data_IF_883826967950
#
_entry.id   IF_883826967950
#
_cell.length_a   1.000
_cell.length_b   1.000
_cell.length_c   1.000
_cell.angle_alpha   90.00
_cell.angle_beta   90.00
_cell.angle_gamma   90.00
#
_symmetry.space_group_name_H-M   'P 1'
#
loop_
_entity.id
_entity.type
_entity.pdbx_description
1 polymer ?
#
# COMPACT_ATOMS: atom_id res chain seq x y z
N UNK A 1 -33.29 1.81 -24.69
CA UNK A 1 -33.45 2.75 -24.01
C UNK A 1 -33.09 2.24 -22.39
N UNK A 2 -32.37 1.28 -22.14
CA UNK A 2 -32.25 0.50 -20.92
C UNK A 2 -30.64 0.99 -20.38
N UNK A 3 -29.98 1.55 -20.59
CA UNK A 3 -28.45 1.92 -20.41
C UNK A 3 -28.15 2.58 -18.68
N UNK A 4 -29.39 2.84 -18.01
CA UNK A 4 -29.02 3.84 -16.93
C UNK A 4 -29.32 3.39 -15.25
N UNK A 5 -30.14 2.51 -15.68
CA UNK A 5 -31.01 1.82 -14.01
C UNK A 5 -29.51 0.64 -13.38
N UNK A 6 -29.02 0.04 -14.30
CA UNK A 6 -27.89 -0.47 -13.25
C UNK A 6 -27.01 -0.18 -12.50
N UNK A 7 -26.48 1.10 -13.00
CA UNK A 7 -25.07 1.68 -12.35
C UNK A 7 -25.79 2.69 -11.08
N UNK A 8 -27.01 3.07 -11.38
CA UNK A 8 -27.44 3.89 -10.23
C UNK A 8 -27.98 2.81 -8.82
N UNK A 9 -27.88 2.04 -8.97
CA UNK A 9 -28.04 0.45 -7.53
C UNK A 9 -27.16 0.45 -6.39
N UNK A 10 -26.64 0.72 -7.13
CA UNK A 10 -24.79 0.55 -6.30
C UNK A 10 -24.37 1.81 -5.56
N UNK A 11 -24.32 2.84 -6.15
CA UNK A 11 -23.92 4.32 -6.24
C UNK A 11 -24.53 4.91 -4.93
N UNK A 12 -25.83 4.47 -4.90
CA UNK A 12 -26.62 5.35 -3.53
C UNK A 12 -26.14 4.95 -1.85
N UNK A 13 -25.58 4.22 -1.86
CA UNK A 13 -24.61 3.70 -0.18
C UNK A 13 -23.58 4.40 -0.81
N UNK A 14 -22.71 5.16 -1.24
CA UNK A 14 -21.13 5.40 -1.22
C UNK A 14 -21.15 6.88 -0.66
N UNK A 15 -20.88 7.32 0.27
CA UNK A 15 -20.69 8.44 0.59
C UNK A 15 -19.76 9.62 -0.45
N UNK A 16 -19.90 10.15 -1.21
CA UNK A 16 -18.83 10.48 -2.10
C UNK A 16 -18.05 11.85 -1.34
N UNK A 17 -18.46 12.29 -0.41
CA UNK A 17 -17.40 12.95 0.59
C UNK A 17 -16.54 12.80 1.12
N UNK A 18 -16.61 11.41 1.74
CA UNK A 18 -15.56 10.16 2.20
C UNK A 18 -14.49 10.03 1.16
N UNK A 19 -14.66 9.72 -0.21
CA UNK A 19 -13.71 9.26 -1.04
C UNK A 19 -12.54 9.53 -1.07
N UNK A 20 -10.99 9.32 -0.54
CA UNK A 20 -10.04 10.24 -0.97
C UNK A 20 -9.33 9.60 -2.15
N UNK A 21 -10.06 8.32 -3.10
CA UNK A 21 -9.02 7.52 -3.77
C UNK A 21 -10.03 6.76 -4.81
N UNK A 22 -9.50 7.25 -5.98
CA UNK A 22 -10.35 6.21 -7.17
C UNK A 22 -9.35 5.43 -7.48
N UNK A 23 -9.80 3.45 -7.48
CA UNK A 23 -9.05 2.72 -8.06
C UNK A 23 -9.72 2.11 -9.48
N UNK A 24 -8.90 2.43 -10.33
CA UNK A 24 -9.87 2.07 -12.03
C UNK A 24 -9.40 0.50 -11.65
N UNK A 25 -9.88 -0.35 -12.37
CA UNK A 25 -9.76 -1.69 -13.21
C UNK A 25 -10.82 -2.06 -14.33
N UNK A 26 -10.11 -2.55 -15.23
CA UNK A 26 -11.15 -3.28 -16.17
C UNK A 26 -11.26 -5.06 -15.79
N UNK A 27 -12.50 -5.18 -16.02
CA UNK A 27 -12.96 -6.74 -15.96
C UNK A 27 -13.11 -7.53 -17.16
N UNK A 28 -12.34 -8.71 -17.56
CA UNK A 28 -13.02 -9.34 -18.76
C UNK A 28 -12.76 -11.07 -18.50
N UNK A 29 -13.52 -11.19 -19.35
CA UNK A 29 -13.89 -13.28 -19.24
C UNK A 29 -13.05 -13.66 -20.37
N UNK A 30 -12.51 -13.01 -21.14
CA UNK A 30 -11.32 -13.45 -21.96
C UNK A 30 -9.97 -12.84 -21.49
N UNK A 31 -8.85 -13.36 -21.84
CA UNK A 31 -7.70 -13.11 -21.49
C UNK A 31 -6.92 -12.01 -22.18
N UNK A 32 -7.17 -10.84 -21.97
CA UNK A 32 -6.46 -9.69 -22.54
C UNK A 32 -4.79 -9.08 -21.60
N UNK A 33 -4.12 -9.67 -20.79
CA UNK A 33 -3.57 -9.33 -20.03
C UNK A 33 -2.33 -9.26 -20.78
N UNK A 34 -2.46 -9.85 -21.96
CA UNK A 34 -0.64 -9.47 -22.79
C UNK A 34 -0.66 -7.99 -23.78
N UNK A 35 -2.74 -7.96 -23.95
CA UNK A 35 -2.65 -6.43 -24.98
C UNK A 35 -2.15 -5.43 -23.85
N UNK A 36 -3.00 -5.77 -22.62
CA UNK A 36 -2.73 -4.83 -21.87
C UNK A 36 -1.23 -4.13 -21.55
N UNK A 37 -0.41 -5.11 -21.42
CA UNK A 37 1.10 -4.79 -20.98
C UNK A 37 1.50 -3.96 -21.89
N UNK A 38 0.69 -4.17 -23.38
CA UNK A 38 1.81 -2.97 -24.77
C UNK A 38 0.67 -2.17 -24.70
N UNK A 39 0.19 -1.29 -23.73
CA UNK A 39 -0.24 0.21 -23.71
C UNK A 39 0.76 0.97 -24.42
N UNK A 40 2.18 0.68 -24.71
CA UNK A 40 3.06 1.66 -24.89
C UNK A 40 3.07 1.71 -26.46
N UNK A 41 3.13 0.44 -27.04
CA UNK A 41 2.63 0.00 -28.47
C UNK A 41 1.71 0.72 -29.28
N UNK A 42 0.41 0.41 -28.34
CA UNK A 42 -0.53 0.86 -28.38
C UNK A 42 -0.75 2.45 -28.71
N UNK A 43 0.05 3.42 -27.82
CA UNK A 43 0.04 4.31 -28.00
C UNK A 43 0.96 5.14 -29.68
N UNK A 44 1.90 4.26 -29.59
CA UNK A 44 3.07 4.40 -30.68
C UNK A 44 2.29 4.80 -31.67
N UNK A 45 1.64 3.14 -32.41
CA UNK A 45 0.43 3.41 -33.58
C UNK A 45 -0.42 4.18 -33.62
N UNK A 46 -1.03 4.70 -32.18
CA UNK A 46 -1.83 5.79 -32.53
C UNK A 46 -3.43 4.78 -32.31
N UNK A 47 -3.24 3.78 -31.46
CA UNK A 47 -4.50 3.03 -31.54
C UNK A 47 -5.40 3.42 -30.07
N UNK A 48 -4.36 3.43 -29.40
CA UNK A 48 -4.84 4.75 -27.55
C UNK A 48 -4.23 6.14 -27.96
N UNK A 49 -5.25 7.25 -27.44
CA UNK A 49 -4.16 8.64 -27.03
C UNK A 49 -3.33 8.45 -26.02
N UNK A 50 -2.42 9.35 -26.19
CA UNK A 50 -1.04 9.62 -25.81
C UNK A 50 -1.29 10.01 -24.26
N UNK A 51 -2.68 10.86 -23.99
CA UNK A 51 -2.89 10.83 -22.73
C UNK A 51 -3.69 10.15 -22.16
N UNK A 52 -4.06 9.48 -22.88
CA UNK A 52 -5.68 8.62 -22.11
C UNK A 52 -4.35 7.55 -21.17
N UNK A 53 -5.19 7.31 -20.02
CA UNK A 53 -4.92 6.62 -18.99
C UNK A 53 -5.30 5.39 -19.02
N UNK A 54 -4.97 4.49 -19.86
CA UNK A 54 -5.69 2.72 -19.59
C UNK A 54 -5.39 2.43 -17.89
N UNK A 55 -6.73 1.73 -17.33
CA UNK A 55 -6.52 0.64 -16.58
C UNK A 55 -6.66 -0.42 -16.21
N UNK A 56 -5.71 -0.66 -15.99
CA UNK A 56 -5.19 -2.36 -15.69
C UNK A 56 -6.51 -3.40 -16.08
N UNK A 57 -6.78 -4.39 -16.95
CA UNK A 57 -7.55 -5.04 -17.30
C UNK A 57 -6.79 -6.62 -16.62
N UNK A 58 -7.62 -6.98 -15.97
CA UNK A 58 -8.09 -8.42 -15.04
C UNK A 58 -8.98 -9.60 -15.49
N UNK A 59 -8.60 -10.60 -15.76
CA UNK A 59 -9.59 -11.67 -16.09
C UNK A 59 -9.89 -12.04 -14.81
N UNK A 60 -11.25 -12.24 -15.21
CA UNK A 60 -12.25 -12.76 -14.40
C UNK A 60 -11.74 -13.60 -13.01
N UNK A 61 -11.52 -14.61 -13.43
CA UNK A 61 -10.38 -15.77 -12.94
C UNK A 61 -9.29 -15.19 -11.90
N UNK A 62 -8.62 -14.66 -12.39
CA UNK A 62 -7.72 -13.68 -11.67
C UNK A 62 -7.77 -12.55 -10.36
N UNK A 63 -8.95 -12.43 -10.78
CA UNK A 63 -9.79 -11.34 -9.80
C UNK A 63 -10.20 -11.91 -8.82
N UNK A 64 -10.54 -13.56 -9.22
CA UNK A 64 -11.36 -14.32 -8.09
C UNK A 64 -9.76 -14.81 -7.11
N UNK A 65 -8.95 -15.22 -8.09
CA UNK A 65 -7.55 -15.81 -7.24
C UNK A 65 -7.06 -14.37 -6.44
N UNK A 66 -7.06 -13.23 -6.98
CA UNK A 66 -6.38 -12.25 -6.01
C UNK A 66 -7.22 -11.96 -4.66
N UNK A 67 -8.53 -11.94 -4.92
CA UNK A 67 -9.70 -11.60 -3.45
C UNK A 67 -9.46 -12.91 -2.83
N UNK A 68 -8.95 -14.20 -2.97
CA UNK A 68 -9.27 -15.57 -2.61
C UNK A 68 -8.01 -15.52 -1.49
N UNK A 69 -6.59 -15.03 -2.33
CA UNK A 69 -5.20 -15.45 -1.63
C UNK A 69 -5.25 -14.07 -0.91
N UNK A 70 -5.46 -12.84 -1.37
CA UNK A 70 -4.93 -11.20 -0.20
C UNK A 70 -5.65 -11.50 0.84
N UNK A 71 -6.86 -12.01 1.35
CA UNK A 71 -7.97 -12.63 1.93
C UNK A 71 -8.63 -11.53 3.34
N UNK A 72 -8.10 -9.83 2.54
CA UNK A 72 -8.66 -9.03 3.46
C UNK A 72 -8.32 -7.48 2.40
N UNK A 73 -9.45 -6.75 2.94
CA UNK A 73 -9.79 -5.35 2.36
C UNK A 73 -8.33 -4.84 1.98
N UNK A 74 -7.10 -4.59 3.31
CA UNK A 74 -6.39 -3.28 2.48
C UNK A 74 -5.24 -4.09 1.80
N UNK A 75 -4.85 -5.67 1.57
CA UNK A 75 -4.01 -6.57 0.55
C UNK A 75 -4.38 -6.08 -0.89
N UNK A 76 -5.55 -6.08 -0.92
CA UNK A 76 -6.49 -6.04 -2.19
C UNK A 76 -6.63 -4.78 -2.55
N UNK A 77 -6.72 -3.57 -1.88
CA UNK A 77 -7.40 -2.53 -2.43
C UNK A 77 -5.66 -2.27 -2.80
N UNK A 78 -4.46 -2.51 -2.08
CA UNK A 78 -3.31 -1.85 -2.34
C UNK A 78 -2.28 -2.87 -3.68
N UNK A 79 -2.67 -3.92 -3.65
CA UNK A 79 -2.36 -4.58 -5.26
C UNK A 79 -3.25 -4.22 -6.24
N UNK A 80 -4.36 -3.75 -6.28
CA UNK A 80 -5.13 -3.23 -7.23
C UNK A 80 -4.53 -1.83 -7.72
N UNK A 81 -4.50 -1.17 -6.58
CA UNK A 81 -3.61 0.50 -6.30
C UNK A 81 -2.43 0.43 -7.40
N UNK A 82 -1.49 -0.51 -6.99
CA UNK A 82 -0.25 -0.63 -7.40
C UNK A 82 -0.21 -1.09 -8.61
N UNK A 83 -0.65 -2.25 -9.04
CA UNK A 83 -0.91 -2.77 -10.53
C UNK A 83 -0.76 -1.73 -11.52
N UNK A 84 -1.54 -0.91 -11.70
CA UNK A 84 -1.43 0.11 -12.72
C UNK A 84 -0.41 1.09 -13.02
N UNK A 85 0.37 1.42 -11.59
CA UNK A 85 1.55 1.81 -11.65
C UNK A 85 2.72 0.99 -11.85
N UNK A 86 2.36 -0.22 -11.58
CA UNK A 86 3.54 -1.15 -11.81
C UNK A 86 3.78 -1.64 -13.73
N UNK A 87 2.46 -1.53 -14.09
CA UNK A 87 2.36 -1.73 -15.78
C UNK A 87 2.78 -0.58 -16.38
N UNK A 88 2.78 0.59 -15.43
CA UNK A 88 3.78 1.78 -16.77
C UNK A 88 4.91 1.65 -16.06
N UNK A 89 5.59 1.74 -14.99
CA UNK A 89 6.86 1.93 -14.73
C UNK A 89 7.73 0.37 -15.36
N UNK A 90 7.68 -0.41 -15.57
CA UNK A 90 7.92 -1.29 -16.43
C UNK A 90 7.65 -1.95 -17.52
N UNK A 91 8.65 -2.29 -18.85
CA UNK A 91 8.29 -2.91 -20.19
C UNK A 91 7.93 -4.51 -19.12
N UNK A 92 6.80 -4.86 -18.60
CA UNK A 92 6.34 -6.11 -18.40
C UNK A 92 6.03 -7.37 -18.92
N UNK A 93 6.62 -8.61 -18.99
CA UNK A 93 5.60 -9.54 -19.60
C UNK A 93 5.68 -10.70 -18.52
N UNK A 94 3.94 -11.36 -18.48
CA UNK A 94 3.91 -12.12 -17.01
C UNK A 94 2.34 -11.98 -16.73
N UNK A 95 2.11 -13.05 -16.49
CA UNK A 95 0.43 -13.30 -16.43
C UNK A 95 0.14 -12.87 -14.45
N UNK A 96 -1.16 -12.91 -14.45
CA UNK A 96 -1.33 -12.04 -13.47
C UNK A 96 -1.43 -12.86 -12.09
N UNK A 97 -0.70 -14.58 -12.55
CA UNK A 97 -0.75 -14.81 -11.53
C UNK A 97 0.84 -14.63 -10.75
N UNK A 98 2.07 -14.29 -11.47
CA UNK A 98 3.43 -14.01 -11.50
C UNK A 98 3.59 -12.84 -10.89
N UNK A 99 2.47 -12.01 -10.80
CA UNK A 99 2.39 -10.76 -10.43
C UNK A 99 1.75 -10.34 -8.73
N UNK A 100 0.51 -11.64 -8.89
CA UNK A 100 0.12 -11.66 -7.66
C UNK A 100 1.46 -12.16 -6.26
N UNK A 101 2.24 -13.24 -7.12
CA UNK A 101 3.40 -13.93 -6.56
C UNK A 101 4.89 -12.93 -5.89
N UNK A 102 4.53 -12.12 -7.00
CA UNK A 102 5.61 -10.97 -6.71
C UNK A 102 5.04 -10.02 -5.81
N UNK A 103 3.93 -9.83 -5.60
CA UNK A 103 3.23 -8.84 -4.95
C UNK A 103 3.26 -9.56 -3.24
N UNK A 104 2.96 -10.58 -3.33
CA UNK A 104 3.13 -11.70 -2.21
C UNK A 104 4.73 -11.61 -1.63
N UNK A 105 5.80 -11.09 -2.26
CA UNK A 105 7.26 -11.60 -1.97
C UNK A 105 7.48 -9.97 -1.66
N UNK A 106 7.29 -9.09 -2.03
CA UNK A 106 7.69 -7.78 -2.65
C UNK A 106 6.64 -6.55 -2.25
N UNK A 107 5.32 -6.69 -1.88
CA UNK A 107 4.56 -5.62 -2.01
C UNK A 107 4.70 -4.41 -2.72
N UNK A 108 5.26 -5.02 -4.13
CA UNK A 108 5.62 -4.33 -5.07
C UNK A 108 6.33 -2.82 -4.55
N UNK A 109 7.09 -3.18 -3.72
CA UNK A 109 8.15 -1.76 -3.11
C UNK A 109 9.63 -2.55 -3.78
N UNK A 110 9.81 -1.83 -5.33
CA UNK A 110 10.87 -2.50 -6.05
C UNK A 110 11.88 -1.20 -6.26
N UNK A 111 12.01 -0.41 -5.21
CA UNK A 111 12.94 0.83 -5.25
C UNK A 111 13.82 0.35 -6.19
N UNK A 112 14.86 -0.58 -5.70
CA UNK A 112 16.20 -1.08 -6.12
C UNK A 112 15.64 -0.85 -7.46
N UNK A 113 14.29 -1.55 -8.36
CA UNK A 113 14.71 -2.23 -9.59
C UNK A 113 14.13 -1.08 -10.70
N UNK A 114 13.70 0.12 -10.05
CA UNK A 114 12.78 1.16 -11.03
C UNK A 114 14.29 1.55 -11.84
N UNK A 115 15.84 2.45 -11.12
CA UNK A 115 16.86 2.53 -11.81
C UNK A 115 17.50 2.38 -12.90
N UNK A 116 16.92 1.32 -13.14
CA UNK A 116 17.45 0.81 -14.80
C UNK A 116 16.54 0.32 -15.49
N UNK A 117 16.35 1.05 -17.05
CA UNK A 117 15.56 0.89 -17.71
C UNK A 117 15.62 -1.07 -18.44
N UNK A 118 15.03 -1.78 -17.34
CA UNK A 118 15.02 -3.36 -17.22
C UNK A 118 14.06 -3.81 -17.64
N UNK A 119 13.59 -4.90 -18.83
CA UNK A 119 12.34 -5.61 -19.13
C UNK A 119 12.48 -6.86 -17.91
N UNK A 120 11.00 -6.68 -17.09
CA UNK A 120 11.13 -7.30 -15.80
C UNK A 120 9.77 -8.54 -16.13
N UNK A 121 10.30 -9.53 -16.12
CA UNK A 121 9.78 -10.77 -16.47
C UNK A 121 9.47 -11.71 -14.99
N UNK A 122 8.14 -11.92 -13.96
CA UNK A 122 8.24 -12.44 -12.96
C UNK A 122 8.39 -14.04 -13.15
N UNK A 123 8.79 -14.26 -14.03
CA UNK A 123 8.15 -16.06 -14.47
C UNK A 123 8.65 -16.64 -12.86
N UNK A 124 7.71 -17.23 -12.85
CA UNK A 124 7.47 -18.65 -11.75
C UNK A 124 7.58 -17.96 -10.41
N UNK A 125 7.47 -16.70 -10.28
CA UNK A 125 6.62 -15.78 -8.73
C UNK A 125 5.28 -16.76 -8.37
N UNK A 126 4.58 -16.84 -9.58
CA UNK A 126 3.02 -18.20 -9.26
C UNK A 126 3.76 -19.45 -8.58
N UNK A 127 4.42 -20.19 -8.52
CA UNK A 127 4.99 -21.12 -8.14
C UNK A 127 4.12 -21.74 -6.77
N UNK A 128 4.31 -20.53 -5.74
CA UNK A 128 3.62 -21.03 -4.66
C UNK A 128 1.90 -21.04 -4.80
N UNK A 129 1.42 -20.53 -5.46
CA UNK A 129 0.14 -20.50 -5.69
C UNK A 129 0.06 -21.09 -6.64
N UNK A 130 0.54 -22.10 -7.42
CA UNK A 130 0.21 -22.96 -8.14
C UNK A 130 0.05 -24.23 -7.39
N UNK A 131 1.05 -24.45 -6.73
CA UNK A 131 1.57 -25.54 -5.74
C UNK A 131 -0.18 -25.50 -4.66
N UNK A 132 0.00 -24.47 -4.37
CA UNK A 132 -1.40 -24.30 -3.04
C UNK A 132 -2.66 -24.74 -4.36
N UNK A 133 -3.20 -23.97 -5.37
CA UNK A 133 -4.26 -24.79 -5.96
C UNK A 133 -4.37 -26.05 -6.31
N UNK A 134 -3.02 -26.55 -7.15
CA UNK A 134 -2.93 -28.08 -7.55
C UNK A 134 -3.18 -28.87 -6.17
N UNK A 135 -2.68 -28.51 -5.15
CA UNK A 135 -2.81 -29.61 -3.84
C UNK A 135 -4.01 -29.43 -2.98
N UNK A 136 -5.03 -28.17 -3.09
CA UNK A 136 -6.21 -28.00 -3.12
C UNK A 136 -7.45 -28.84 -3.58
N UNK A 137 -6.96 -29.13 -5.22
CA UNK A 137 -8.05 -29.41 -6.31
C UNK A 137 -7.64 -31.14 -5.85
N UNK A 138 -6.25 -31.60 -5.33
CA UNK A 138 -6.11 -32.74 -5.04
C UNK A 138 -6.54 -33.49 -3.82
N UNK A 139 -7.21 -32.11 -3.34
CA UNK A 139 -7.61 -32.87 -1.37
C UNK A 139 -6.74 -32.49 -0.34
N UNK A 140 -5.44 -32.01 -0.64
CA UNK A 140 -4.31 -31.84 0.28
C UNK A 140 -4.39 -30.44 0.68
N UNK A 141 -4.47 -30.72 2.20
CA UNK A 141 -4.58 -29.33 2.88
C UNK A 141 -3.08 -28.69 2.61
N UNK A 142 -2.75 -27.64 1.72
CA UNK A 142 -1.86 -26.70 2.14
C UNK A 142 -1.74 -25.24 2.78
N UNK A 143 -1.07 -24.51 3.15
CA UNK A 143 -1.21 -23.12 4.22
C UNK A 143 -1.37 -22.60 3.05
N UNK A 144 -2.57 -21.93 2.18
CA UNK A 144 -2.70 -20.62 1.60
C UNK A 144 -1.13 -19.95 1.56
N UNK A 145 -1.10 -19.40 0.71
CA UNK A 145 0.35 -18.25 0.56
C UNK A 145 -0.13 -17.27 1.02
N UNK A 146 0.90 -16.17 1.42
CA UNK A 146 -0.06 -15.39 2.15
C UNK A 146 1.23 -13.89 2.24
N UNK A 147 0.92 -12.35 1.59
CA UNK A 147 1.65 -11.78 1.68
C UNK A 147 2.83 -11.41 2.89
N UNK A 148 4.10 -11.40 2.21
CA UNK A 148 5.27 -11.40 3.30
C UNK A 148 5.30 -10.05 3.98
N UNK A 149 4.64 -9.74 5.52
CA UNK A 149 4.62 -8.58 6.29
C UNK A 149 5.77 -8.87 7.62
N UNK A 150 6.14 -8.16 8.10
CA UNK A 150 6.91 -7.91 9.18
C UNK A 150 6.03 -7.77 10.37
N UNK A 151 6.58 -8.55 11.82
CA UNK A 151 5.00 -8.70 12.84
C UNK A 151 4.57 -7.24 13.06
N UNK A 152 5.36 -5.94 13.11
CA UNK A 152 4.87 -4.89 13.31
C UNK A 152 4.06 -4.65 12.53
N UNK A 153 4.35 -4.76 11.31
CA UNK A 153 3.63 -4.43 10.01
C UNK A 153 2.35 -5.00 10.13
N UNK A 154 2.33 -6.18 10.24
CA UNK A 154 1.23 -7.26 10.21
C UNK A 154 0.12 -6.94 11.94
N UNK A 155 0.66 -6.47 12.31
CA UNK A 155 -0.27 -5.98 13.73
C UNK A 155 -0.78 -4.63 13.40
N UNK A 156 0.08 -3.85 12.86
CA UNK A 156 -0.36 -2.41 12.17
C UNK A 156 -1.40 -2.39 11.74
N UNK A 157 -1.17 -3.22 10.73
CA UNK A 157 -2.60 -3.65 9.40
C UNK A 157 -3.48 -4.31 9.91
N UNK A 158 -3.37 -5.04 10.70
CA UNK A 158 -4.60 -5.93 11.59
C UNK A 158 -5.52 -4.78 12.35
N UNK A 159 -4.65 -4.00 13.27
CA UNK A 159 -5.51 -2.95 14.07
C UNK A 159 -5.98 -1.71 13.54
N UNK A 160 -4.99 -1.52 12.15
CA UNK A 160 -6.13 -0.30 11.12
C UNK A 160 -7.09 -1.33 10.75
N UNK A 161 -6.95 -2.38 10.43
CA UNK A 161 -8.64 -3.24 9.68
C UNK A 161 -9.63 -3.54 10.75
N UNK A 162 -9.02 -3.72 12.24
CA UNK A 162 -10.47 -3.64 12.99
C UNK A 162 -10.51 -2.31 13.37
N UNK A 163 -9.98 -1.24 13.51
CA UNK A 163 -10.59 0.01 14.06
C UNK A 163 -10.94 1.21 13.57
N UNK A 164 -10.35 0.84 12.08
CA UNK A 164 -11.00 1.21 10.70
C UNK A 164 -11.34 3.01 11.20
N UNK A 165 -10.64 3.91 11.80
CA UNK A 165 -10.57 5.31 11.60
C UNK A 165 -11.22 5.55 9.99
N UNK A 166 -11.48 6.99 10.28
CA UNK A 166 -11.13 8.06 9.41
C UNK A 166 -10.19 7.86 7.82
N UNK A 167 -10.14 7.78 6.70
CA UNK A 167 -9.56 7.18 6.48
C UNK A 167 -8.22 6.34 6.19
N UNK A 168 -8.44 5.10 7.01
CA UNK A 168 -8.16 3.40 7.15
C UNK A 168 -7.43 3.20 6.16
N UNK A 169 -8.35 3.41 5.12
CA UNK A 169 -8.68 2.44 3.64
C UNK A 169 -7.16 3.53 3.27
N UNK A 170 -6.63 4.70 3.10
CA UNK A 170 -5.57 5.56 2.32
C UNK A 170 -4.55 5.20 3.20
N UNK A 171 -4.57 5.37 4.46
CA UNK A 171 -3.27 4.93 5.50
C UNK A 171 -3.37 3.66 5.53
N UNK A 172 -3.56 2.88 5.25
CA UNK A 172 -3.48 1.51 5.15
C UNK A 172 -2.64 1.26 3.82
N UNK A 173 -2.78 2.05 2.58
CA UNK A 173 -2.24 1.55 1.23
C UNK A 173 -0.83 2.27 1.55
N UNK A 174 -0.97 3.65 1.99
CA UNK A 174 0.51 4.45 2.45
C UNK A 174 1.54 3.36 3.04
N UNK A 175 0.90 2.86 4.17
CA UNK A 175 1.51 1.85 5.13
C UNK A 175 2.11 0.53 4.23
N UNK A 176 1.44 0.06 3.58
CA UNK A 176 1.81 -1.17 2.60
C UNK A 176 3.15 -0.86 1.75
N UNK A 177 2.71 0.93 1.29
CA UNK A 177 3.40 1.25 -0.12
C UNK A 177 5.10 1.75 0.76
N UNK A 178 5.34 1.52 2.08
CA UNK A 178 6.52 2.70 2.19
C UNK A 178 7.41 1.72 2.40
N UNK A 179 7.45 0.49 2.55
CA UNK A 179 9.31 -0.81 2.85
C UNK A 179 8.28 -1.60 2.45
N UNK A 180 9.41 -2.56 1.43
CA UNK A 180 9.38 -3.90 1.50
C UNK A 180 9.77 -4.81 2.77
N UNK A 181 9.56 -6.09 2.77
CA UNK A 181 10.01 -6.75 3.72
C UNK A 181 11.65 -6.64 4.66
N UNK A 182 11.96 -6.76 3.75
CA UNK A 182 13.51 -6.12 4.36
C UNK A 182 13.98 -5.03 5.13
N UNK A 183 13.50 -4.13 4.30
CA UNK A 183 13.02 -2.41 4.53
C UNK A 183 12.53 -2.40 5.96
N UNK A 184 11.10 -3.41 6.22
CA UNK A 184 10.25 -3.21 7.15
C UNK A 184 10.55 -3.87 8.20
N UNK A 185 12.29 -4.69 7.96
CA UNK A 185 12.94 -5.49 9.58
C UNK A 185 14.40 -4.37 9.79
N UNK A 186 14.62 -3.43 8.80
CA UNK A 186 15.28 -2.49 9.46
C UNK A 186 14.47 -1.43 10.28
N UNK A 187 13.25 -0.94 9.77
CA UNK A 187 12.50 -0.43 10.39
C UNK A 187 12.15 -0.62 11.78
N UNK A 188 11.83 -2.14 12.21
CA UNK A 188 11.12 -2.51 12.96
C UNK A 188 12.06 -2.41 14.33
N UNK A 189 13.99 -2.67 13.88
CA UNK A 189 14.87 -2.88 14.49
C UNK A 189 15.34 -1.09 14.70
N UNK A 190 14.93 -0.10 14.04
CA UNK A 190 15.61 1.42 14.25
C UNK A 190 13.76 2.30 15.15
N UNK A 191 12.98 1.28 15.55
CA UNK A 191 11.50 1.77 15.85
C UNK A 191 12.23 1.29 17.90
N UNK A 192 12.66 0.11 17.96
CA UNK A 192 13.16 -0.89 18.97
C UNK A 192 14.03 0.24 19.62
N UNK A 193 15.31 0.95 18.83
CA UNK A 193 16.36 1.64 19.15
C UNK A 193 15.51 2.96 19.49
N UNK A 194 14.69 3.47 18.76
CA UNK A 194 14.26 5.03 19.34
C UNK A 194 13.40 4.51 20.41
N UNK A 195 12.68 3.70 20.77
CA UNK A 195 11.98 3.40 21.94
C UNK A 195 13.12 3.36 23.02
N UNK A 196 14.59 2.71 23.14
CA UNK A 196 15.05 3.04 24.08
C UNK A 196 15.76 4.61 24.35
N UNK A 197 15.83 5.05 23.08
CA UNK A 197 16.39 6.74 23.34
C UNK A 197 15.26 7.64 23.95
N UNK A 198 14.04 7.67 23.97
CA UNK A 198 12.82 8.17 24.38
C UNK A 198 12.69 7.89 26.05
N UNK A 199 12.75 6.49 25.89
CA UNK A 199 12.99 5.87 27.16
C UNK A 199 13.70 6.36 28.50
N UNK A 200 14.78 7.15 27.90
CA UNK A 200 16.05 7.81 28.83
C UNK A 200 16.15 9.06 28.40
N UNK A 201 15.54 9.70 27.66
CA UNK A 201 15.55 10.95 26.92
C UNK A 201 14.41 12.32 27.02
N UNK A 202 13.21 11.21 27.15
CA UNK A 202 12.33 12.40 26.92
C UNK A 202 12.11 13.60 27.37
N UNK A 203 12.48 13.74 28.75
CA UNK A 203 12.65 14.99 29.40
C UNK A 203 13.13 15.90 28.42
N UNK A 204 14.15 16.05 27.79
CA UNK A 204 15.02 17.01 26.86
C UNK A 204 14.09 17.33 25.74
N UNK A 205 13.63 18.23 25.36
CA UNK A 205 12.49 19.15 24.53
C UNK A 205 13.07 18.51 23.00
N UNK A 206 13.85 18.00 22.81
CA UNK A 206 15.09 18.35 21.26
C UNK A 206 15.67 16.63 21.25
N UNK A 207 15.01 15.60 22.45
CA UNK A 207 15.71 14.24 22.01
C UNK A 207 14.60 13.68 20.62
N UNK A 208 15.50 12.74 19.84
CA UNK A 208 14.70 12.36 18.82
C UNK A 208 13.49 11.14 19.29
N UNK A 209 12.52 11.63 19.00
CA UNK A 209 11.51 10.90 19.36
C UNK A 209 9.91 10.15 18.31
N UNK A 210 11.18 10.62 16.77
CA UNK A 210 10.11 9.96 15.63
C UNK A 210 11.18 9.30 14.46
N UNK A 211 10.81 8.76 13.86
CA UNK A 211 11.25 7.84 12.32
C UNK A 211 10.37 8.40 11.43
N UNK A 212 10.68 8.99 10.75
CA UNK A 212 10.44 9.00 9.49
C UNK A 212 10.94 8.38 8.35
N UNK A 213 9.97 7.62 7.62
CA UNK A 213 9.93 6.55 5.80
C UNK A 213 9.55 7.44 5.36
N UNK A 214 10.62 7.61 4.46
CA UNK A 214 10.46 7.94 2.81
C UNK A 214 10.38 7.00 2.18
N UNK A 215 8.95 6.80 1.36
CA UNK A 215 9.32 5.54 0.19
C UNK A 215 10.00 6.28 -1.07
N UNK A 216 10.64 5.03 -1.79
CA UNK A 216 11.53 5.25 -2.95
C UNK A 216 10.36 6.65 -4.14
N UNK A 217 9.38 6.56 -4.43
CA UNK A 217 8.71 7.33 -5.06
C UNK A 217 7.87 8.47 -4.54
N UNK A 218 8.09 9.50 -5.16
CA UNK A 218 7.12 10.50 -4.63
C UNK A 218 5.88 11.04 -5.09
N UNK A 219 5.37 9.70 -5.43
CA UNK A 219 4.13 9.91 -5.35
C UNK A 219 3.61 9.07 -4.05
N UNK A 220 4.46 8.36 -3.38
CA UNK A 220 4.12 7.32 -2.20
C UNK A 220 3.95 8.12 -0.95
N UNK A 221 3.62 8.65 0.09
CA UNK A 221 3.30 9.28 1.44
C UNK A 221 4.28 8.93 2.15
N UNK A 222 4.51 9.58 2.83
CA UNK A 222 5.74 9.67 4.09
C UNK A 222 4.86 9.06 5.02
N UNK A 223 5.76 8.33 5.95
CA UNK A 223 5.18 7.68 6.92
C UNK A 223 6.31 8.05 8.15
N UNK A 224 5.01 8.33 9.06
CA UNK A 224 6.15 8.55 10.58
C UNK A 224 5.82 7.77 11.46
N UNK A 225 6.86 7.22 12.41
CA UNK A 225 6.11 6.59 13.50
C UNK A 225 7.05 7.79 14.71
N UNK A 226 5.40 8.44 15.75
CA UNK A 226 6.22 9.05 16.68
C UNK A 226 6.15 8.02 17.88
N UNK A 227 7.01 8.23 18.84
CA UNK A 227 7.09 7.52 20.12
C UNK A 227 6.98 8.12 21.23
N UNK A 228 6.55 8.19 22.57
CA UNK A 228 6.17 8.67 23.48
C UNK A 228 5.82 8.09 24.74
N UNK A 229 6.62 8.60 26.35
CA UNK A 229 6.03 8.37 26.92
C UNK A 229 4.58 8.79 27.58
N UNK A 230 3.60 7.94 28.34
CA UNK A 230 1.90 8.23 28.84
C UNK A 230 2.21 9.02 29.49
N UNK A 231 3.13 9.95 30.14
CA UNK A 231 3.43 11.15 30.73
C UNK A 231 3.24 12.38 29.61
N UNK A 232 3.83 12.08 28.68
CA UNK A 232 3.04 13.11 27.60
C UNK A 232 2.28 13.16 26.66
N UNK A 233 1.24 11.81 26.89
CA UNK A 233 -0.01 11.70 26.53
C UNK A 233 -0.98 12.81 25.99
N UNK A 234 -1.01 13.45 26.56
CA UNK A 234 -2.06 14.73 26.67
C UNK A 234 -1.53 15.83 25.54
N UNK A 235 -0.13 15.65 24.70
CA UNK A 235 0.46 16.50 24.02
C UNK A 235 0.78 15.70 22.76
N UNK A 236 0.51 14.35 22.76
CA UNK A 236 0.72 13.28 21.70
C UNK A 236 0.15 14.35 20.48
N UNK A 237 -1.12 14.24 20.49
CA UNK A 237 -1.86 15.16 19.17
C UNK A 237 -1.08 16.13 18.93
N UNK A 238 -0.98 17.23 19.21
CA UNK A 238 -0.12 18.40 18.90
C UNK A 238 1.20 17.79 18.42
N UNK A 239 2.12 17.26 18.83
CA UNK A 239 3.07 17.00 18.68
C UNK A 239 2.66 15.66 17.17
N UNK A 240 2.43 15.20 16.86
CA UNK A 240 1.88 14.79 15.68
C UNK A 240 1.62 15.40 14.49
N UNK A 241 0.58 16.28 14.91
CA UNK A 241 -0.02 17.42 14.16
C UNK A 241 1.21 18.10 13.52
N UNK A 242 2.38 18.58 14.69
CA UNK A 242 3.85 19.46 14.51
C UNK A 242 4.55 18.65 13.24
N UNK A 243 5.06 17.12 13.34
CA UNK A 243 5.46 16.30 12.73
C UNK A 243 4.86 16.11 11.21
N UNK A 244 3.63 16.50 11.25
CA UNK A 244 3.07 16.02 9.96
C UNK A 244 3.51 17.52 9.21
N UNK A 245 3.01 18.74 9.88
CA UNK A 245 3.45 20.07 9.60
C UNK A 245 4.73 19.77 9.19
N UNK A 246 5.87 19.12 9.47
CA UNK A 246 7.39 19.66 9.43
C UNK A 246 7.82 18.84 7.96
N UNK A 247 6.81 17.28 7.92
CA UNK A 247 6.97 16.63 6.61
C UNK A 247 6.22 16.93 5.51
N UNK A 248 5.22 18.19 5.33
CA UNK A 248 4.70 18.74 4.62
C UNK A 248 5.45 20.01 3.68
N UNK A 249 5.91 20.51 4.77
CA UNK A 249 7.41 21.61 3.92
C UNK A 249 7.64 20.70 2.75
N UNK A 250 8.23 19.96 2.76
CA UNK A 250 8.44 19.33 1.66
C UNK A 250 7.77 19.52 0.35
N UNK A 251 7.63 20.40 -0.93
CA UNK A 251 7.31 20.62 -1.92
C UNK A 251 6.78 19.06 -2.90
N UNK A 252 7.71 18.23 -2.86
CA UNK A 252 7.29 16.75 -3.21
C UNK A 252 6.19 15.97 -2.03
N UNK A 253 5.92 16.64 -1.22
CA UNK A 253 5.47 15.08 -0.70
C UNK A 253 3.82 15.92 -0.81
N UNK A 254 3.01 15.01 -1.34
CA UNK A 254 1.65 15.52 -1.24
C UNK A 254 0.60 14.85 0.03
N UNK A 255 1.04 14.00 0.93
CA UNK A 255 0.56 13.45 2.08
C UNK A 255 1.43 12.72 3.16
N UNK A 256 0.92 12.82 4.06
CA UNK A 256 1.93 11.93 5.40
C UNK A 256 1.22 11.17 5.85
N UNK A 257 1.10 10.42 6.99
CA UNK A 257 1.08 9.58 7.65
C UNK A 257 1.31 9.01 9.32
N UNK A 258 1.06 9.61 9.90
CA UNK A 258 1.92 9.65 11.40
C UNK A 258 1.24 8.57 12.23
N UNK A 259 1.33 7.57 12.79
CA UNK A 259 1.66 6.39 13.92
C UNK A 259 1.61 6.99 15.09
N UNK A 260 1.14 7.29 16.65
CA UNK A 260 1.57 7.21 17.60
C UNK A 260 1.41 6.19 18.30
N UNK A 261 2.72 5.96 18.83
CA UNK A 261 2.86 4.79 20.32
C UNK A 261 3.19 4.77 21.50
N UNK A 262 2.92 4.77 22.64
CA UNK A 262 3.45 5.41 24.18
C UNK A 262 4.80 3.78 24.31
N UNK A 263 5.43 4.06 24.73
CA UNK A 263 6.81 3.26 25.45
C UNK A 263 6.09 2.56 26.70
N UNK A 264 5.08 2.68 27.08
CA UNK A 264 4.55 1.97 28.36
C UNK A 264 3.11 1.22 27.92
N UNK A 265 3.02 1.08 26.98
CA UNK A 265 2.30 0.08 26.43
C UNK A 265 2.31 -0.38 24.48
N UNK A 266 3.96 -0.66 24.57
CA UNK A 266 4.50 -1.05 23.53
C UNK A 266 3.70 -2.82 22.96
N UNK A 267 2.99 -3.34 23.64
CA UNK A 267 2.42 -4.29 22.52
C UNK A 267 1.37 -4.09 22.20
N UNK A 268 0.84 -2.69 22.18
CA UNK A 268 -0.08 -1.86 21.47
C UNK A 268 0.13 -1.82 19.55
N UNK A 269 -0.21 -2.04 18.90
CA UNK A 269 0.37 -1.52 17.40
C UNK A 269 0.91 -0.04 17.24
N UNK A 270 -0.27 0.97 18.03
CA UNK A 270 -0.25 2.23 17.60
C UNK A 270 -1.23 3.06 18.93
N UNK A 271 -1.42 4.16 19.22
CA UNK A 271 -2.37 4.24 20.28
C UNK A 271 -3.41 5.46 19.17
N UNK A 272 -2.65 6.08 18.62
CA UNK A 272 -3.50 7.15 17.33
C UNK A 272 -2.55 7.30 15.90
N UNK A 273 -3.72 7.23 14.98
CA UNK A 273 -2.93 7.78 13.61
C UNK A 273 -3.51 8.80 12.83
N UNK A 274 -2.57 9.57 12.60
CA UNK A 274 -3.19 10.75 11.46
C UNK A 274 -3.32 10.66 10.04
N UNK A 275 -4.23 10.90 9.20
CA UNK A 275 -3.50 11.34 7.89
C UNK A 275 -3.96 12.82 7.87
N UNK A 276 -2.71 12.88 6.77
CA UNK A 276 -2.44 14.82 6.51
C UNK A 276 -2.51 14.94 5.27
N UNK A 277 -2.41 15.97 4.81
CA UNK A 277 -2.54 16.66 3.32
C UNK A 277 -1.63 17.83 2.67
N UNK A 278 -0.81 17.86 2.29
CA UNK A 278 -0.40 19.47 1.60
C UNK A 278 -1.40 20.14 1.35
N UNK A 279 -1.04 21.45 1.86
CA UNK A 279 -2.31 22.73 1.53
C UNK A 279 -2.18 22.73 0.16
N UNK A 280 -2.98 22.34 -1.02
CA UNK A 280 -2.72 23.11 -2.45
C UNK A 280 -3.32 24.01 -2.64
N UNK A 281 -3.33 25.15 -1.74
CA UNK A 281 -2.96 26.64 -2.25
C UNK A 281 -1.78 27.12 -1.81
N UNK A 282 -0.61 26.36 -1.83
CA UNK A 282 0.85 26.34 -0.87
C UNK A 282 1.42 25.86 -2.40
N UNK A 283 1.50 25.38 -3.24
CA UNK A 283 2.07 24.56 -4.12
C UNK A 283 1.82 25.49 -6.04
#
# INVERSE_FOLDING_TARGET
MCRGQIIDVLIKCIDADRIDRIIRLSVTLDDLSVLTSAEADFKAVGWVPADHDLAPTILISDLGYIIDILDSPLPILHYLAERSFFQKAFDLLGDELDFLGLYLATGFNLAAMQRENIKFVPSGMSAPLDSYYTSRDAGIKLRKPKMILRPTFSRLINHLADRRPVGWTTIGLHLLACADPSEQATIERKLEELRGIVRKNFRDPKHLNSLKIQPPEDRKARVVFYIFPDVLRAKMRQNMEHLAAEVLEDEVVQSCVVFSRSIDQWDRPYEAVLLAYADPAKK
#
